data_IF_341736486694
#
_entry.id   IF_341736486694
#
_cell.length_a   1.000
_cell.length_b   1.000
_cell.length_c   1.000
_cell.angle_alpha   90.00
_cell.angle_beta   90.00
_cell.angle_gamma   90.00
#
_symmetry.space_group_name_H-M   'P 1'
#
loop_
_entity.id
_entity.type
_entity.pdbx_description
1 polymer ?
#
# COMPACT_ATOMS: atom_id res chain seq x y z
N UNK A 1 -15.03 19.89 -1.67
CA UNK A 1 -15.07 19.84 -3.16
C UNK A 1 -15.79 17.95 -3.23
N UNK A 2 -17.04 18.33 -3.77
CA UNK A 2 -17.60 16.69 -3.88
C UNK A 2 -16.73 16.05 -5.02
N UNK A 3 -16.25 14.93 -5.02
CA UNK A 3 -15.63 14.03 -6.96
C UNK A 3 -16.72 14.55 -7.94
N UNK A 4 -16.43 14.85 -8.61
CA UNK A 4 -17.06 15.21 -10.21
C UNK A 4 -17.16 13.80 -10.52
N UNK A 5 -18.69 13.59 -11.20
CA UNK A 5 -19.10 12.16 -11.45
C UNK A 5 -18.29 11.54 -12.49
N UNK A 6 -16.92 12.39 -13.02
CA UNK A 6 -16.08 11.28 -14.15
C UNK A 6 -14.93 10.98 -12.72
N UNK A 7 -14.87 11.07 -11.93
CA UNK A 7 -14.13 10.10 -10.73
C UNK A 7 -14.27 9.52 -10.22
N UNK A 8 -15.79 9.20 -9.83
CA UNK A 8 -16.69 7.90 -9.51
C UNK A 8 -16.69 6.77 -10.35
N UNK A 9 -16.56 7.03 -11.63
CA UNK A 9 -17.09 6.35 -12.55
C UNK A 9 -15.52 5.28 -12.84
N UNK A 10 -14.51 6.21 -12.08
CA UNK A 10 -13.28 5.45 -12.34
C UNK A 10 -12.50 4.96 -11.42
N UNK A 11 -12.05 5.05 -10.17
CA UNK A 11 -12.23 4.79 -8.92
C UNK A 11 -12.68 3.41 -8.37
N UNK A 12 -14.33 3.31 -8.35
CA UNK A 12 -14.85 2.50 -7.92
C UNK A 12 -15.08 1.03 -8.62
N UNK A 13 -15.71 1.52 -10.25
CA UNK A 13 -15.82 0.09 -10.72
C UNK A 13 -14.50 -0.65 -11.43
N UNK A 14 -13.37 -0.38 -11.36
CA UNK A 14 -12.46 -0.86 -11.81
C UNK A 14 -11.35 -1.94 -10.94
N UNK A 15 -11.25 -2.10 -9.26
CA UNK A 15 -11.07 -3.46 -8.99
C UNK A 15 -12.21 -3.90 -8.58
N UNK A 16 -12.95 -3.29 -8.95
CA UNK A 16 -14.40 -4.49 -8.33
C UNK A 16 -14.93 -5.25 -9.08
N UNK A 17 -15.44 -4.62 -10.39
CA UNK A 17 -16.35 -5.07 -11.26
C UNK A 17 -15.35 -5.51 -12.16
N UNK A 18 -14.14 -4.91 -12.24
CA UNK A 18 -13.07 -5.29 -13.96
C UNK A 18 -12.22 -6.53 -13.13
N UNK A 19 -11.67 -6.01 -12.10
CA UNK A 19 -10.51 -7.13 -10.98
C UNK A 19 -11.52 -8.38 -10.59
N UNK A 20 -12.67 -8.16 -10.01
CA UNK A 20 -13.81 -9.08 -10.04
C UNK A 20 -14.15 -10.21 -11.24
N UNK A 21 -14.04 -9.73 -12.02
CA UNK A 21 -14.51 -9.97 -13.42
C UNK A 21 -13.27 -11.08 -13.90
N UNK A 22 -12.12 -10.66 -14.07
CA UNK A 22 -11.24 -11.31 -14.54
C UNK A 22 -10.34 -12.13 -13.36
N UNK A 23 -10.80 -11.69 -12.04
CA UNK A 23 -10.12 -12.80 -11.12
C UNK A 23 -10.89 -14.23 -11.42
N UNK A 24 -12.47 -14.07 -11.32
CA UNK A 24 -13.50 -15.63 -11.43
C UNK A 24 -13.41 -15.83 -12.70
N UNK A 25 -13.01 -15.11 -14.09
CA UNK A 25 -12.47 -15.72 -15.13
C UNK A 25 -11.35 -16.42 -14.89
N UNK A 26 -9.97 -16.38 -14.31
CA UNK A 26 -8.65 -16.93 -14.40
C UNK A 26 -9.29 -18.04 -13.47
N UNK A 27 -10.35 -17.90 -12.58
CA UNK A 27 -10.18 -19.23 -11.60
C UNK A 27 -11.32 -20.43 -12.33
N UNK A 28 -12.50 -19.96 -13.20
CA UNK A 28 -13.88 -20.90 -13.39
C UNK A 28 -13.47 -21.19 -14.53
N UNK A 29 -12.52 -20.44 -15.71
CA UNK A 29 -12.69 -20.44 -17.25
C UNK A 29 -14.03 -19.88 -18.41
N UNK A 30 -15.41 -19.79 -17.08
CA UNK A 30 -15.85 -19.35 -18.25
C UNK A 30 -15.91 -17.86 -18.86
N UNK A 31 -16.49 -18.18 -20.10
CA UNK A 31 -16.56 -17.41 -21.39
C UNK A 31 -17.03 -16.25 -21.23
N UNK A 32 -18.22 -16.15 -20.39
CA UNK A 32 -19.25 -15.41 -20.07
C UNK A 32 -18.51 -14.07 -19.40
N UNK A 33 -17.91 -14.59 -18.79
CA UNK A 33 -16.93 -13.70 -17.71
C UNK A 33 -15.90 -12.89 -18.24
N UNK A 34 -14.89 -13.41 -19.01
CA UNK A 34 -14.11 -12.67 -20.24
C UNK A 34 -14.95 -11.79 -20.86
N UNK A 35 -16.20 -12.21 -21.24
CA UNK A 35 -16.97 -11.90 -22.04
C UNK A 35 -17.24 -10.69 -21.93
N UNK A 36 -17.99 -10.27 -20.69
CA UNK A 36 -18.26 -9.06 -19.76
C UNK A 36 -17.21 -7.99 -19.40
N UNK A 37 -15.69 -8.83 -18.89
CA UNK A 37 -14.63 -7.99 -18.65
C UNK A 37 -14.33 -7.07 -20.15
N UNK A 38 -14.58 -7.71 -21.11
CA UNK A 38 -14.22 -7.54 -22.38
C UNK A 38 -15.14 -6.04 -22.53
N UNK A 39 -16.36 -6.11 -22.37
CA UNK A 39 -17.58 -5.01 -22.59
C UNK A 39 -17.42 -3.77 -21.77
N UNK A 40 -16.98 -3.91 -20.74
CA UNK A 40 -16.79 -3.16 -19.34
C UNK A 40 -15.28 -2.23 -19.86
N UNK A 41 -14.41 -3.02 -19.93
CA UNK A 41 -13.35 -2.61 -20.53
C UNK A 41 -13.26 -1.39 -21.49
N UNK A 42 -13.89 -1.85 -23.15
CA UNK A 42 -14.55 -0.97 -23.87
C UNK A 42 -14.93 0.12 -23.45
N UNK A 43 -16.13 -0.02 -22.62
CA UNK A 43 -16.95 0.85 -22.25
C UNK A 43 -15.80 2.36 -21.54
N UNK A 44 -14.87 1.18 -20.55
CA UNK A 44 -14.19 2.27 -19.49
C UNK A 44 -12.82 2.86 -20.43
N UNK A 45 -12.84 3.09 -21.51
CA UNK A 45 -11.61 3.14 -22.35
C UNK A 45 -11.67 4.68 -22.70
N UNK A 46 -13.02 5.27 -23.14
CA UNK A 46 -12.81 6.09 -23.24
C UNK A 46 -13.20 7.24 -21.98
N UNK A 47 -12.92 6.79 -20.96
CA UNK A 47 -12.42 7.47 -19.64
C UNK A 47 -11.41 7.59 -19.22
N UNK A 48 -9.89 7.46 -20.23
CA UNK A 48 -8.83 7.19 -20.78
C UNK A 48 -8.13 8.12 -21.47
N UNK A 49 -9.36 8.93 -21.95
CA UNK A 49 -8.73 9.87 -23.17
C UNK A 49 -8.27 11.27 -22.50
N UNK A 50 -7.50 11.21 -21.67
CA UNK A 50 -7.11 12.81 -21.38
C UNK A 50 -5.65 13.20 -21.46
N UNK A 51 -5.55 14.41 -22.30
CA UNK A 51 -4.40 15.38 -22.96
C UNK A 51 -3.35 14.82 -22.32
N UNK A 52 -2.99 14.38 -21.22
CA UNK A 52 -1.86 14.03 -20.17
C UNK A 52 -1.41 12.86 -20.36
N UNK A 53 -2.60 12.26 -21.18
CA UNK A 53 -2.33 10.47 -21.41
C UNK A 53 -2.22 9.73 -20.12
N UNK A 54 -2.17 9.92 -18.81
CA UNK A 54 -2.22 8.97 -17.66
C UNK A 54 -2.78 7.99 -17.73
N UNK A 55 -2.75 7.04 -17.96
CA UNK A 55 -3.31 5.65 -17.54
C UNK A 55 -3.68 5.42 -16.09
N UNK A 56 -5.02 5.24 -15.70
CA UNK A 56 -5.33 4.56 -14.46
C UNK A 56 -5.34 3.20 -15.46
N UNK A 57 -5.00 2.31 -14.32
CA UNK A 57 -5.24 0.57 -13.86
C UNK A 57 -4.23 -0.13 -14.84
N UNK A 58 -3.91 -1.36 -14.12
CA UNK A 58 -3.19 -2.38 -14.10
C UNK A 58 -3.87 -3.86 -14.90
N UNK A 59 -5.19 -3.71 -14.66
CA UNK A 59 -6.43 -4.69 -15.17
C UNK A 59 -6.23 -4.85 -16.44
N UNK A 60 -5.81 -3.79 -16.96
CA UNK A 60 -6.29 -4.04 -18.83
C UNK A 60 -5.01 -4.37 -19.29
N UNK A 61 -3.75 -4.60 -18.49
CA UNK A 61 -2.59 -5.30 -18.67
C UNK A 61 -2.82 -6.61 -18.59
N UNK A 62 -3.45 -7.12 -17.98
CA UNK A 62 -4.00 -8.48 -17.94
C UNK A 62 -5.15 -9.13 -18.68
N UNK A 63 -6.16 -8.04 -19.17
CA UNK A 63 -7.07 -8.03 -20.13
C UNK A 63 -6.63 -8.29 -21.71
N UNK A 64 -5.53 -7.69 -21.92
CA UNK A 64 -4.42 -7.41 -22.90
C UNK A 64 -4.25 -8.83 -23.18
N UNK A 65 -3.15 -9.40 -22.03
CA UNK A 65 -2.83 -10.80 -22.08
C UNK A 65 -3.82 -11.73 -22.25
N UNK A 66 -5.05 -11.67 -21.79
CA UNK A 66 -5.83 -13.03 -21.79
C UNK A 66 -6.67 -12.96 -23.20
N UNK A 67 -7.08 -11.85 -23.63
CA UNK A 67 -7.73 -11.62 -25.48
C UNK A 67 -6.83 -11.71 -26.30
N UNK A 68 -5.44 -10.77 -26.36
CA UNK A 68 -4.73 -11.17 -27.31
C UNK A 68 -4.69 -9.73 -28.03
N UNK A 69 -5.66 -9.51 -27.66
CA UNK A 69 -6.08 -7.92 -28.06
C UNK A 69 -5.05 -6.75 -27.72
N UNK A 70 -4.05 -6.08 -28.45
CA UNK A 70 -3.14 -5.03 -28.67
C UNK A 70 -3.43 -4.00 -28.36
N UNK A 71 -4.54 -3.37 -28.70
CA UNK A 71 -5.52 -2.30 -28.75
C UNK A 71 -5.48 -1.79 -26.92
N UNK A 72 -6.11 -2.97 -26.01
CA UNK A 72 -6.05 -2.91 -24.46
C UNK A 72 -5.01 -2.31 -24.10
N UNK A 73 -3.54 -2.90 -24.76
CA UNK A 73 -2.51 -2.91 -24.29
C UNK A 73 -1.67 -1.50 -24.37
N UNK A 74 -2.08 -1.12 -25.86
CA UNK A 74 -1.86 0.11 -26.38
C UNK A 74 -2.26 1.41 -25.92
N UNK A 75 -3.86 1.09 -25.63
CA UNK A 75 -4.96 2.04 -25.08
C UNK A 75 -4.07 2.28 -23.55
N UNK A 76 -3.54 1.56 -22.83
CA UNK A 76 -3.18 1.58 -21.29
C UNK A 76 -2.00 1.93 -21.91
N UNK A 77 -1.12 2.07 -23.13
CA UNK A 77 -0.15 2.94 -23.38
C UNK A 77 -0.42 4.74 -23.50
N UNK A 78 -1.46 5.38 -23.84
CA UNK A 78 -1.83 6.27 -24.03
C UNK A 78 -1.89 6.32 -25.45
N UNK A 79 -3.39 7.37 -25.70
CA UNK A 79 -3.53 7.01 -27.45
C UNK A 79 -2.31 8.56 -28.21
N UNK A 80 -3.18 8.36 -29.65
CA UNK A 80 -3.75 7.71 -31.06
C UNK A 80 -2.29 6.86 -31.49
N UNK A 81 -2.58 6.33 -32.77
CA UNK A 81 -2.23 5.26 -33.64
C UNK A 81 -1.87 6.40 -34.63
N UNK A 82 -0.94 7.28 -34.49
CA UNK A 82 -0.36 8.28 -35.34
C UNK A 82 1.04 8.43 -34.74
N UNK A 83 1.74 8.21 -34.22
CA UNK A 83 3.03 7.95 -33.82
C UNK A 83 3.62 6.66 -32.94
N UNK A 84 4.78 5.79 -33.94
CA UNK A 84 5.04 4.43 -33.44
C UNK A 84 5.07 4.10 -31.84
N UNK A 85 4.02 3.28 -31.61
CA UNK A 85 2.91 2.93 -30.73
C UNK A 85 4.06 1.77 -29.74
N UNK A 86 5.03 2.32 -29.77
CA UNK A 86 5.65 1.53 -28.38
C UNK A 86 6.20 2.63 -27.06
N UNK A 87 6.09 3.53 -27.11
CA UNK A 87 6.75 4.55 -25.99
C UNK A 87 5.80 5.58 -25.30
N UNK A 88 4.88 4.86 -25.26
CA UNK A 88 4.05 6.05 -24.04
C UNK A 88 3.45 5.82 -22.54
N UNK A 89 3.58 4.25 -22.05
CA UNK A 89 3.15 3.61 -20.85
C UNK A 89 4.67 4.28 -20.12
N UNK A 90 5.73 4.15 -20.94
CA UNK A 90 7.13 4.31 -20.41
C UNK A 90 6.98 5.75 -19.91
N UNK A 91 6.56 6.65 -21.07
CA UNK A 91 6.40 8.27 -20.84
C UNK A 91 5.74 8.52 -19.58
N UNK A 92 4.40 8.18 -19.30
CA UNK A 92 4.12 8.13 -17.85
C UNK A 92 4.76 7.57 -16.85
N UNK A 93 5.14 6.51 -16.79
CA UNK A 93 6.13 6.01 -15.69
C UNK A 93 7.24 6.96 -15.67
N UNK A 94 7.73 7.24 -16.82
CA UNK A 94 9.04 8.10 -16.75
C UNK A 94 8.67 9.44 -16.04
N UNK A 95 7.47 9.88 -16.63
CA UNK A 95 6.55 10.97 -16.14
C UNK A 95 7.17 10.79 -14.28
N UNK A 96 5.85 9.58 -13.84
CA UNK A 96 6.26 9.43 -12.61
C UNK A 96 7.41 9.44 -12.00
N UNK A 97 8.34 8.39 -12.59
CA UNK A 97 10.16 8.41 -12.58
C UNK A 97 10.45 9.86 -11.99
N UNK A 98 10.60 10.37 -13.17
CA UNK A 98 11.31 11.60 -12.81
C UNK A 98 10.48 13.36 -11.70
N UNK A 99 9.46 12.62 -11.42
CA UNK A 99 8.71 13.57 -10.49
C UNK A 99 8.65 12.70 -9.16
N UNK A 100 9.44 11.91 -8.58
CA UNK A 100 10.11 11.25 -7.72
C UNK A 100 10.69 12.31 -7.03
N UNK A 101 9.95 13.13 -5.83
CA UNK A 101 10.97 13.67 -4.85
C UNK A 101 12.75 13.24 -5.12
N UNK A 102 13.39 14.29 -5.34
CA UNK A 102 14.87 13.66 -4.95
C UNK A 102 15.05 14.07 -3.49
N UNK A 103 14.39 14.55 -2.57
CA UNK A 103 14.45 14.62 -1.07
C UNK A 103 14.21 13.65 -0.31
N UNK A 104 12.63 12.77 -1.05
CA UNK A 104 12.37 12.13 0.38
C UNK A 104 12.60 10.78 -0.77
N UNK A 105 12.81 10.84 -1.94
CA UNK A 105 12.46 9.77 -2.78
C UNK A 105 11.14 8.91 -2.72
N UNK A 106 9.85 10.12 -2.46
CA UNK A 106 8.26 10.00 -2.82
C UNK A 106 7.70 10.18 -3.40
N UNK A 107 6.38 9.59 -4.17
CA UNK A 107 5.71 10.26 -4.93
C UNK A 107 4.35 11.45 -4.49
N UNK A 108 4.08 12.49 -5.08
CA UNK A 108 3.37 13.32 -3.93
C UNK A 108 1.64 12.73 -4.30
N UNK A 109 0.72 12.89 -3.45
CA UNK A 109 -0.66 12.60 -3.80
C UNK A 109 -1.51 12.92 -4.35
N UNK A 110 -0.89 14.55 -4.79
CA UNK A 110 -1.84 15.46 -5.87
C UNK A 110 -1.44 15.34 -7.40
N UNK A 111 -1.78 15.07 -8.31
CA UNK A 111 -1.26 15.31 -9.41
C UNK A 111 -2.50 16.38 -10.31
N UNK A 112 -1.97 17.20 -10.71
CA UNK A 112 -2.49 17.79 -11.60
C UNK A 112 -2.66 17.17 -13.18
N UNK A 113 -4.12 16.34 -13.33
CA UNK A 113 -4.64 15.83 -14.68
C UNK A 113 -4.50 16.19 -15.96
N UNK A 114 -4.25 17.11 -16.20
CA UNK A 114 -4.26 17.98 -17.37
C UNK A 114 -2.75 18.10 -18.43
N UNK A 115 -1.47 18.49 -17.02
CA UNK A 115 -0.48 18.29 -17.55
C UNK A 115 0.30 17.48 -16.69
N UNK A 116 -0.14 16.82 -15.99
CA UNK A 116 1.07 15.47 -15.53
C UNK A 116 1.65 15.94 -14.25
N UNK A 117 1.61 17.33 -13.91
CA UNK A 117 2.60 17.78 -12.98
C UNK A 117 1.84 17.62 -11.43
N UNK A 118 3.16 17.68 -9.94
CA UNK A 118 2.51 17.40 -9.09
C UNK A 118 2.01 18.84 -8.93
N UNK A 119 0.74 19.30 -8.18
CA UNK A 119 0.04 19.75 -7.49
C UNK A 119 0.36 20.21 -6.17
N UNK A 120 0.53 19.76 -5.43
CA UNK A 120 1.69 19.59 -3.55
C UNK A 120 2.75 18.85 -3.24
N UNK A 121 3.16 19.21 -2.42
CA UNK A 121 3.81 18.24 -1.55
C UNK A 121 3.78 18.10 -0.44
N UNK A 122 2.30 17.35 -0.99
CA UNK A 122 2.04 16.03 0.25
C UNK A 122 2.48 14.67 -0.32
N UNK A 123 2.92 14.28 0.91
CA UNK A 123 3.31 12.70 0.64
C UNK A 123 2.89 11.59 1.89
N UNK A 124 1.50 10.80 0.54
CA UNK A 124 0.62 10.01 1.67
C UNK A 124 1.26 8.62 1.97
N UNK A 125 0.82 7.89 2.61
CA UNK A 125 0.87 6.03 2.16
C UNK A 125 -0.74 6.06 3.02
N UNK A 126 -1.42 6.41 3.36
CA UNK A 126 -3.04 6.23 3.22
C UNK A 126 -4.04 6.57 2.39
N UNK A 127 -4.95 7.30 1.85
CA UNK A 127 -5.95 7.17 0.88
C UNK A 127 -5.31 8.56 -0.06
N UNK A 128 -5.62 8.14 -1.02
CA UNK A 128 -5.13 9.22 -2.50
C UNK A 128 -3.59 8.15 -2.96
N UNK A 129 -2.51 7.89 -1.95
CA UNK A 129 -1.76 6.96 -2.38
C UNK A 129 -1.28 5.77 -2.47
N UNK A 130 -2.03 4.99 -1.26
CA UNK A 130 -2.05 3.56 -0.98
C UNK A 130 -1.67 2.33 -2.32
N UNK A 131 -2.94 1.85 -2.99
CA UNK A 131 -2.82 1.52 -4.24
C UNK A 131 -1.71 1.90 -5.10
N UNK A 132 -1.61 3.22 -5.37
CA UNK A 132 -0.36 3.60 -6.38
C UNK A 132 0.87 2.97 -5.76
N UNK A 133 1.17 2.72 -4.69
CA UNK A 133 2.63 1.81 -4.18
C UNK A 133 2.23 0.70 -4.62
N UNK A 134 1.00 0.00 -4.22
CA UNK A 134 1.12 -1.24 -4.20
C UNK A 134 1.07 -1.54 -6.06
N UNK A 135 0.75 -0.99 -6.32
CA UNK A 135 0.88 -1.38 -8.19
C UNK A 135 1.87 -1.35 -8.70
N UNK A 136 3.10 -0.81 -7.87
CA UNK A 136 4.16 -0.92 -8.61
C UNK A 136 5.36 -2.01 -8.69
N UNK A 137 4.47 -2.64 -7.24
CA UNK A 137 5.68 -3.44 -7.26
C UNK A 137 4.39 -4.94 -7.95
N UNK A 138 3.24 -5.03 -7.64
CA UNK A 138 2.15 -6.18 -8.26
C UNK A 138 2.86 -5.85 -9.50
N UNK A 139 2.46 -4.96 -10.15
CA UNK A 139 2.89 -4.89 -12.02
C UNK A 139 4.23 -5.27 -12.37
N UNK A 140 5.28 -4.83 -11.43
CA UNK A 140 6.87 -6.07 -11.85
C UNK A 140 5.87 -7.59 -11.69
N UNK A 141 5.66 -8.00 -10.57
CA UNK A 141 5.45 -9.41 -10.76
C UNK A 141 3.99 -9.66 -11.39
N UNK A 142 3.52 -9.48 -11.72
CA UNK A 142 2.27 -9.67 -12.79
C UNK A 142 3.16 -10.00 -14.19
N UNK A 143 3.97 -8.61 -14.66
CA UNK A 143 4.95 -9.06 -15.58
C UNK A 143 5.40 -10.15 -15.41
N UNK A 144 5.47 -11.32 -15.14
CA UNK A 144 7.08 -12.15 -14.88
C UNK A 144 8.15 -11.42 -14.69
N UNK A 145 8.31 -10.14 -13.72
CA UNK A 145 9.65 -9.87 -13.13
C UNK A 145 10.12 -9.33 -14.48
N UNK A 146 9.54 -8.87 -15.43
CA UNK A 146 10.16 -8.07 -16.73
C UNK A 146 10.55 -6.78 -16.83
N UNK A 147 9.12 -5.86 -15.95
CA UNK A 147 9.00 -4.28 -16.02
C UNK A 147 10.69 -4.12 -15.55
N UNK A 148 11.99 -3.72 -15.70
CA UNK A 148 12.66 -3.26 -14.56
C UNK A 148 12.93 -2.51 -13.95
N UNK A 149 11.85 -1.05 -14.49
CA UNK A 149 11.44 0.04 -14.40
C UNK A 149 10.89 0.43 -13.15
N UNK A 150 9.91 -0.70 -12.99
CA UNK A 150 8.99 -1.10 -11.75
C UNK A 150 9.62 -1.18 -10.58
N UNK A 151 10.54 -2.30 -10.85
CA UNK A 151 11.29 -2.65 -9.57
C UNK A 151 12.13 -1.65 -9.05
N UNK A 152 12.83 -0.98 -9.79
CA UNK A 152 13.34 0.49 -9.50
C UNK A 152 12.33 1.44 -8.92
N UNK A 153 11.48 1.64 -9.41
CA UNK A 153 10.41 2.49 -8.67
C UNK A 153 9.87 2.41 -7.16
N UNK A 154 9.96 1.08 -7.21
CA UNK A 154 9.31 0.42 -5.96
C UNK A 154 10.04 0.42 -4.93
N UNK A 155 11.42 0.20 -5.52
CA UNK A 155 12.81 -0.05 -4.33
C UNK A 155 13.01 1.57 -3.97
N UNK A 156 13.07 2.54 -4.84
CA UNK A 156 13.09 3.95 -4.96
C UNK A 156 12.11 4.34 -3.72
N UNK A 157 10.22 4.24 -3.64
CA UNK A 157 9.46 4.24 -3.40
C UNK A 157 9.88 3.88 -1.78
N UNK A 158 10.07 2.63 -1.76
CA UNK A 158 10.00 1.76 0.02
C UNK A 158 11.07 2.50 0.14
N UNK A 159 12.16 2.82 -0.26
CA UNK A 159 13.74 3.26 0.78
C UNK A 159 12.58 4.81 1.46
N UNK A 160 12.06 5.39 0.23
CA UNK A 160 11.53 6.91 0.97
C UNK A 160 11.04 6.48 2.29
N UNK A 161 9.61 6.09 1.61
CA UNK A 161 8.81 5.20 3.06
C UNK A 161 9.88 5.13 4.44
N UNK A 162 10.77 3.81 4.08
CA UNK A 162 11.27 3.73 5.30
C UNK A 162 11.94 5.17 6.06
N UNK A 163 12.49 6.11 5.04
CA UNK A 163 13.28 6.64 5.30
C UNK A 163 12.59 8.05 5.74
N UNK A 164 11.50 8.37 5.84
CA UNK A 164 10.32 9.50 5.97
C UNK A 164 9.40 9.54 6.79
N UNK A 165 8.56 8.16 6.28
CA UNK A 165 6.99 8.27 6.48
C UNK A 165 6.86 7.18 8.10
N UNK A 166 8.12 6.15 8.21
CA UNK A 166 7.66 5.29 9.45
C UNK A 166 8.18 6.26 10.65
N UNK A 167 7.82 6.02 11.77
CA UNK A 167 7.77 6.33 12.86
C UNK A 167 7.32 5.21 14.08
N UNK A 168 8.02 5.32 15.38
CA UNK A 168 7.99 4.43 16.47
C UNK A 168 7.52 5.45 17.80
N UNK A 169 6.24 5.10 18.58
CA UNK A 169 5.56 5.34 19.52
C UNK A 169 6.51 5.41 20.94
N UNK A 170 6.44 5.91 21.93
CA UNK A 170 7.47 6.38 23.19
C UNK A 170 7.37 5.48 23.66
N UNK A 171 5.84 4.88 24.60
CA UNK A 171 5.51 4.09 25.69
C UNK A 171 5.73 2.88 25.48
N UNK A 172 5.03 2.71 24.08
CA UNK A 172 4.63 1.07 23.85
C UNK A 172 5.83 0.74 22.79
N UNK A 173 6.21 1.86 21.87
CA UNK A 173 7.18 1.61 21.04
C UNK A 173 6.33 1.09 19.44
N UNK A 174 5.47 1.14 19.13
CA UNK A 174 4.30 0.92 17.97
C UNK A 174 4.93 1.13 16.90
N UNK A 175 5.55 0.58 15.84
CA UNK A 175 5.63 1.24 15.04
C UNK A 175 4.66 1.48 14.01
N UNK A 176 4.35 2.64 13.36
CA UNK A 176 3.22 3.15 12.90
C UNK A 176 3.70 4.05 11.83
N UNK A 177 3.06 4.16 10.21
CA UNK A 177 2.91 5.00 8.97
C UNK A 177 2.40 6.34 9.30
N UNK A 178 3.17 7.45 8.84
CA UNK A 178 2.46 8.58 8.92
C UNK A 178 2.58 9.31 7.28
N UNK A 179 1.79 10.13 7.04
CA UNK A 179 2.04 11.56 6.11
C UNK A 179 2.66 12.58 6.47
N UNK A 180 3.55 13.16 5.35
CA UNK A 180 3.98 14.41 5.83
C UNK A 180 3.97 15.37 4.68
N UNK A 181 3.59 16.56 5.00
CA UNK A 181 3.32 17.74 4.54
C UNK A 181 3.88 19.29 5.04
N UNK A 182 4.57 19.39 3.03
CA UNK A 182 5.42 20.67 2.77
C UNK A 182 6.84 20.49 2.25
N UNK A 183 7.76 21.44 1.93
CA UNK A 183 8.62 20.85 1.39
C UNK A 183 9.80 20.34 2.11
N UNK A 184 10.46 19.51 1.62
CA UNK A 184 11.56 18.66 1.88
C UNK A 184 11.26 17.29 2.70
N UNK A 185 11.36 17.34 3.52
CA UNK A 185 11.10 16.22 4.90
C UNK A 185 9.46 16.22 5.63
N UNK A 186 9.61 17.38 5.11
CA UNK A 186 7.46 17.89 5.97
C UNK A 186 7.03 18.25 7.00
N UNK A 187 6.38 18.10 7.43
CA UNK A 187 5.75 17.70 9.11
C UNK A 187 4.82 16.76 9.19
N UNK A 188 5.34 15.48 10.13
CA UNK A 188 4.42 14.14 9.70
C UNK A 188 3.21 14.59 10.57
N UNK A 189 1.83 14.38 10.13
CA UNK A 189 0.88 14.29 10.75
C UNK A 189 0.56 13.63 12.15
N UNK A 190 1.01 12.50 12.17
CA UNK A 190 1.02 11.53 13.34
C UNK A 190 -0.15 10.62 13.13
N UNK A 191 -0.98 10.74 12.26
CA UNK A 191 -2.19 10.32 11.78
C UNK A 191 -1.71 8.76 10.45
N UNK A 192 -2.38 7.94 11.10
CA UNK A 192 -1.97 6.32 10.77
C UNK A 192 -3.98 5.92 10.54
N UNK A 193 -3.90 6.16 9.00
CA UNK A 193 -5.43 5.37 8.33
C UNK A 193 -5.64 3.68 8.78
N UNK A 194 -6.60 3.29 8.81
CA UNK A 194 -6.49 1.62 8.38
C UNK A 194 -6.33 1.44 7.01
N UNK A 195 -6.56 2.40 6.11
CA UNK A 195 -6.04 1.75 4.70
C UNK A 195 -4.57 2.03 4.77
N UNK A 196 -3.77 2.44 5.59
CA UNK A 196 -2.44 2.50 5.59
C UNK A 196 -1.80 0.89 6.31
N UNK A 197 -2.57 0.48 6.60
CA UNK A 197 -2.54 -1.12 6.72
C UNK A 197 -2.64 -2.36 5.55
N UNK A 198 -2.25 -1.60 4.48
CA UNK A 198 -1.91 -2.51 3.54
C UNK A 198 -0.34 -2.83 3.33
N UNK A 199 0.36 -1.29 3.80
CA UNK A 199 1.45 -0.98 3.77
C UNK A 199 2.79 -2.64 4.58
N UNK A 200 2.30 -2.92 5.36
CA UNK A 200 3.09 -4.22 5.95
C UNK A 200 3.24 -5.42 4.81
N UNK A 201 1.62 -5.75 4.56
CA UNK A 201 1.83 -7.03 3.52
C UNK A 201 2.91 -6.65 2.06
N UNK A 202 2.79 -5.55 2.01
CA UNK A 202 3.32 -5.06 0.61
C UNK A 202 5.13 -5.22 1.14
N UNK A 203 5.24 -4.66 2.00
CA UNK A 203 6.80 -4.79 2.49
C UNK A 203 6.82 -6.15 2.61
N UNK A 204 6.04 -7.29 3.36
CA UNK A 204 6.19 -8.98 3.12
C UNK A 204 6.32 -9.52 1.92
N UNK A 205 5.21 -8.75 1.19
CA UNK A 205 5.18 -9.58 -0.28
C UNK A 205 6.62 -9.36 -1.04
N UNK A 206 7.16 -7.92 -1.07
CA UNK A 206 8.59 -7.69 -1.62
C UNK A 206 9.65 -8.31 -1.32
N UNK A 207 9.93 -8.66 0.30
CA UNK A 207 10.47 -9.32 0.82
C UNK A 207 10.67 -10.95 0.18
N UNK A 208 9.38 -11.55 0.04
CA UNK A 208 9.38 -12.40 -0.81
C UNK A 208 9.50 -12.58 -1.57
N UNK A 209 9.42 -11.89 -2.92
CA UNK A 209 9.31 -11.78 -3.99
C UNK A 209 10.42 -11.73 -4.56
N UNK A 210 11.19 -10.28 -4.48
CA UNK A 210 12.24 -9.86 -4.60
C UNK A 210 13.54 -10.40 -4.37
N UNK A 211 14.09 -10.31 -5.47
CA UNK A 211 15.98 -10.23 -5.35
C UNK A 211 16.66 -10.10 -4.41
N UNK A 212 16.14 -9.47 -3.32
CA UNK A 212 16.71 -8.32 -2.04
C UNK A 212 18.17 -8.90 -2.00
N UNK A 213 19.19 -8.47 -1.44
CA UNK A 213 19.87 -8.57 -0.34
C UNK A 213 19.33 -9.47 1.54
N UNK A 214 20.16 -10.42 1.41
CA UNK A 214 19.62 -11.08 3.24
C UNK A 214 19.35 -9.70 4.38
N UNK A 215 20.38 -8.58 4.07
CA UNK A 215 19.86 -7.33 4.62
C UNK A 215 18.62 -7.06 4.68
N UNK A 216 18.76 -6.70 3.52
CA UNK A 216 17.29 -5.69 3.02
C UNK A 216 15.82 -6.20 2.98
N UNK A 217 16.27 -7.96 2.81
CA UNK A 217 15.04 -7.64 3.30
C UNK A 217 14.53 -8.81 4.38
N UNK A 218 15.76 -8.81 5.85
CA UNK A 218 15.54 -8.81 7.04
C UNK A 218 14.74 -7.86 7.49
N UNK A 219 15.29 -6.68 6.68
CA UNK A 219 14.82 -4.84 7.03
C UNK A 219 13.83 -4.88 6.74
N UNK A 220 12.97 -5.05 5.52
CA UNK A 220 11.36 -4.90 5.02
C UNK A 220 10.87 -6.29 6.06
N UNK A 221 11.43 -7.58 6.11
CA UNK A 221 10.26 -8.39 6.97
C UNK A 221 10.49 -7.42 8.58
N UNK A 222 11.26 -6.94 8.82
CA UNK A 222 11.28 -6.26 10.45
C UNK A 222 10.06 -5.52 10.27
N UNK A 223 10.51 -4.64 9.46
CA UNK A 223 9.06 -3.18 8.94
C UNK A 223 7.91 -3.67 8.77
N UNK A 224 7.42 -4.95 8.22
CA UNK A 224 6.15 -5.98 8.35
C UNK A 224 5.41 -6.38 9.15
N UNK A 225 6.58 -6.91 10.17
CA UNK A 225 6.39 -7.22 11.29
C UNK A 225 5.88 -6.26 12.39
N UNK A 226 6.37 -5.22 12.55
CA UNK A 226 5.94 -4.15 13.50
C UNK A 226 4.81 -3.22 12.83
N UNK A 227 4.84 -2.93 11.79
CA UNK A 227 3.87 -2.57 11.16
C UNK A 227 2.40 -3.64 11.44
N UNK A 228 2.55 -4.74 10.99
CA UNK A 228 1.51 -5.64 11.27
C UNK A 228 0.85 -5.90 12.79
N UNK A 229 1.98 -5.96 13.49
CA UNK A 229 1.78 -5.68 15.09
C UNK A 229 0.93 -4.81 15.62
N UNK A 230 1.43 -2.97 14.99
CA UNK A 230 0.38 -2.32 15.30
C UNK A 230 -0.48 -2.16 14.50
N UNK A 231 -1.03 -2.12 13.52
CA UNK A 231 -2.38 -2.53 12.59
C UNK A 231 -3.21 -3.88 13.77
N UNK A 232 -2.58 -4.87 13.77
CA UNK A 232 -3.24 -5.63 15.44
C UNK A 232 -3.63 -5.26 16.36
N UNK A 233 -2.57 -4.77 17.16
CA UNK A 233 -2.94 -3.88 18.14
C UNK A 233 -3.58 -2.72 18.22
N UNK A 234 -4.39 -2.12 17.08
CA UNK A 234 -4.96 -1.03 16.87
C UNK A 234 -6.62 -1.65 17.15
N UNK A 235 -7.03 -2.83 16.69
CA UNK A 235 -7.89 -3.92 16.86
C UNK A 235 -8.25 -4.02 18.07
N UNK A 236 -6.79 -5.15 18.84
CA UNK A 236 -7.04 -5.80 20.06
C UNK A 236 -6.77 -4.48 20.86
N UNK A 237 -6.60 -3.04 20.90
CA UNK A 237 -6.87 -2.55 22.01
C UNK A 237 -8.56 -2.00 22.07
N UNK A 238 -8.68 -2.30 21.49
CA UNK A 238 -10.67 -1.40 21.40
C UNK A 238 -11.37 -2.79 21.97
N UNK A 239 -12.34 -2.41 22.45
CA UNK A 239 -13.16 -3.33 23.33
C UNK A 239 -14.16 -3.87 22.40
N UNK A 240 -14.61 -3.53 21.62
CA UNK A 240 -14.95 -4.40 20.09
C UNK A 240 -14.57 -5.31 19.61
N UNK A 241 -13.32 -5.04 19.60
CA UNK A 241 -12.34 -5.64 18.94
C UNK A 241 -12.10 -5.68 17.43
N UNK A 242 -12.77 -4.45 17.19
CA UNK A 242 -12.61 -3.73 15.54
C UNK A 242 -11.57 -2.49 15.48
N UNK A 243 -11.02 -2.34 15.23
CA UNK A 243 -9.77 -1.02 14.72
C UNK A 243 -10.62 0.19 14.39
N UNK A 244 -9.89 1.19 15.03
CA UNK A 244 -10.46 2.66 14.18
C UNK A 244 -9.94 3.13 12.53
N UNK A 245 -11.01 3.65 11.72
CA UNK A 245 -10.60 4.11 10.89
C UNK A 245 -9.38 4.98 10.54
N UNK A 246 -9.17 5.60 11.91
CA UNK A 246 -8.39 6.89 12.07
C UNK A 246 -7.77 6.96 13.35
N UNK A 247 -6.29 6.76 13.33
CA UNK A 247 -6.10 6.95 14.76
C UNK A 247 -4.63 8.09 14.68
N UNK A 248 -4.91 8.81 15.78
CA UNK A 248 -3.80 9.98 16.12
C UNK A 248 -2.72 9.80 16.98
N UNK A 249 -1.44 8.89 16.29
CA UNK A 249 -0.73 8.90 17.43
C UNK A 249 0.24 10.12 18.02
N UNK A 250 0.76 10.01 19.46
CA UNK A 250 1.33 11.16 19.91
C UNK A 250 2.22 11.63 19.14
N UNK A 251 2.49 13.26 19.66
CA UNK A 251 3.60 13.96 18.65
C UNK A 251 4.87 14.57 18.68
N UNK A 252 5.08 13.02 20.30
CA UNK A 252 6.73 12.75 20.73
C UNK A 252 7.16 11.67 20.02
N UNK A 253 6.18 10.95 19.25
CA UNK A 253 6.91 10.02 18.18
C UNK A 253 7.79 10.23 17.22
N UNK A 254 8.82 9.70 17.10
CA UNK A 254 10.19 9.67 16.58
C UNK A 254 9.88 8.70 15.25
N UNK A 255 11.20 9.01 14.60
CA UNK A 255 11.38 8.73 13.45
C UNK A 255 12.38 7.22 13.08
N UNK A 256 11.71 6.48 12.89
CA UNK A 256 12.06 4.84 12.98
C UNK A 256 13.23 4.74 12.45
N UNK A 257 13.74 4.87 11.24
CA UNK A 257 15.27 4.40 10.62
C UNK A 257 16.18 4.77 11.33
N UNK A 258 16.45 6.53 11.51
CA UNK A 258 17.41 6.97 12.46
C UNK A 258 17.99 6.16 13.17
N UNK A 259 17.02 5.34 14.24
CA UNK A 259 17.29 4.54 15.22
C UNK A 259 17.36 3.13 14.85
N UNK A 260 17.12 2.50 13.65
CA UNK A 260 17.29 1.69 13.25
C UNK A 260 18.37 1.43 12.90
N UNK A 261 19.73 2.67 12.08
CA UNK A 261 20.68 2.93 12.20
C UNK A 261 21.39 2.60 13.15
N UNK A 262 21.03 3.26 14.79
CA UNK A 262 21.69 3.24 15.73
C UNK A 262 21.52 1.84 16.34
N UNK A 263 20.84 1.28 16.44
CA UNK A 263 20.69 -0.02 16.56
C UNK A 263 21.61 -1.06 15.98
N UNK A 264 21.49 -0.88 14.25
CA UNK A 264 22.16 -1.73 13.61
C UNK A 264 23.69 -1.85 13.68
N UNK A 265 24.03 -0.42 14.07
CA UNK A 265 26.24 -0.28 14.60
C UNK A 265 26.20 -0.71 16.30
N UNK A 266 25.28 -1.25 16.75
CA UNK A 266 25.37 -1.58 18.46
C UNK A 266 25.51 -2.85 18.50
N UNK A 267 26.75 -3.26 18.29
CA UNK A 267 26.92 -4.91 18.60
C UNK A 267 26.66 -5.65 19.84
N UNK A 268 26.49 -4.62 20.44
CA UNK A 268 26.17 -5.20 22.04
C UNK A 268 24.55 -5.65 21.63
N UNK A 269 23.90 -4.54 21.32
CA UNK A 269 22.04 -5.00 20.72
C UNK A 269 22.14 -6.20 19.76
N UNK A 270 22.71 -6.66 18.81
CA UNK A 270 23.03 -7.72 17.90
C UNK A 270 23.15 -8.65 18.61
N UNK A 271 24.42 -8.97 19.72
CA UNK A 271 24.78 -9.84 20.20
C UNK A 271 24.02 -10.38 20.95
N UNK A 272 22.97 -9.72 21.81
CA UNK A 272 21.93 -9.84 22.94
C UNK A 272 20.80 -10.64 21.82
N UNK A 273 20.71 -10.49 20.97
CA UNK A 273 19.55 -10.89 19.86
C UNK A 273 18.41 -10.27 19.94
N UNK A 274 18.54 -9.00 20.30
CA UNK A 274 17.76 -7.55 20.38
C UNK A 274 17.25 -7.25 18.91
N UNK A 275 15.69 -7.31 18.74
CA UNK A 275 15.40 -6.85 17.39
C UNK A 275 15.39 -5.13 17.51
N UNK A 276 15.28 -4.72 16.01
CA UNK A 276 15.37 -3.41 16.26
C UNK A 276 14.01 -2.67 17.07
N UNK A 277 14.12 -1.59 17.20
CA UNK A 277 12.70 -0.74 17.78
C UNK A 277 11.76 -0.62 16.65
N UNK A 278 10.01 -0.74 17.57
CA UNK A 278 9.05 -0.62 16.72
C UNK A 278 8.81 -2.44 16.28
N UNK A 279 9.52 -3.17 16.60
CA UNK A 279 9.21 -4.66 16.43
C UNK A 279 9.48 -5.24 17.85
N UNK A 280 7.70 -5.66 18.41
CA UNK A 280 7.68 -6.00 19.33
C UNK A 280 7.19 -7.71 19.20
N UNK A 281 7.72 -8.68 19.80
CA UNK A 281 7.63 -10.16 19.37
C UNK A 281 5.67 -10.26 19.92
N UNK A 282 5.01 -10.84 19.13
CA UNK A 282 3.84 -11.14 19.03
C UNK A 282 3.21 -11.08 20.63
N UNK A 283 3.78 -11.86 21.42
CA UNK A 283 3.76 -12.13 22.88
C UNK A 283 4.45 -11.18 23.74
N UNK A 284 5.04 -10.39 23.56
CA UNK A 284 5.06 -9.08 24.04
C UNK A 284 4.40 -8.05 24.01
N UNK A 285 3.57 -7.65 23.55
CA UNK A 285 2.73 -6.46 23.04
C UNK A 285 1.07 -6.68 23.48
N UNK A 286 0.88 -6.50 24.66
CA UNK A 286 -0.39 -6.22 25.24
C UNK A 286 -1.37 -5.44 24.67
N UNK A 287 -2.35 -5.81 24.82
CA UNK A 287 -3.63 -5.17 24.75
C UNK A 287 -3.83 -3.59 25.53
N UNK A 288 -4.09 -2.69 25.53
CA UNK A 288 -4.52 -1.32 26.81
C UNK A 288 -5.66 -1.00 26.16
N UNK A 289 -6.80 -1.61 27.04
CA UNK A 289 -8.29 -1.62 26.50
C UNK A 289 -8.95 -0.53 27.18
N UNK A 290 -8.32 0.51 27.76
CA UNK A 290 -8.40 1.18 28.97
C UNK A 290 -8.24 2.83 27.91
N UNK A 291 -7.42 3.03 26.84
CA UNK A 291 -7.16 3.95 25.89
C UNK A 291 -5.86 5.17 26.74
N UNK A 292 -5.56 5.61 27.94
CA UNK A 292 -4.32 6.39 28.37
C UNK A 292 -3.14 6.21 27.97
N UNK A 293 -2.73 4.36 27.38
CA UNK A 293 -1.74 4.03 27.43
C UNK A 293 -1.41 3.61 25.82
N UNK A 294 -2.55 3.86 25.28
CA UNK A 294 -2.26 3.47 24.13
C UNK A 294 -1.44 3.90 22.90
N UNK A 295 -0.74 5.23 23.26
CA UNK A 295 0.35 5.68 22.70
C UNK A 295 -0.64 6.80 21.26
N UNK A 296 -1.86 5.94 20.89
CA UNK A 296 -2.89 7.14 20.32
C UNK A 296 -4.07 7.04 21.10
N UNK A 297 -4.91 8.05 20.00
CA UNK A 297 -6.24 8.25 20.52
C UNK A 297 -7.04 7.62 19.40
N UNK A 298 -8.46 7.49 19.12
CA UNK A 298 -9.06 6.96 18.08
C UNK A 298 -9.45 8.24 17.51
N UNK A 299 -9.19 8.90 16.36
CA UNK A 299 -9.63 9.97 15.36
C UNK A 299 -10.71 9.87 14.65
N UNK A 300 -10.63 8.82 14.39
CA UNK A 300 -12.67 8.36 13.73
C UNK A 300 -12.41 6.90 14.01
N UNK A 301 -13.42 6.91 14.21
CA UNK A 301 -13.64 5.43 15.24
C UNK A 301 -14.80 4.75 14.33
N UNK A 302 -15.55 4.95 13.31
CA UNK A 302 -16.12 4.15 12.56
C UNK A 302 -15.23 3.17 11.85
N UNK A 303 -16.06 2.12 11.67
CA UNK A 303 -15.68 0.30 11.13
C UNK A 303 -16.39 0.40 9.75
N UNK A 304 -15.43 0.65 8.64
CA UNK A 304 -16.16 0.22 7.62
C UNK A 304 -16.16 -0.91 7.02
N UNK A 305 -15.83 -2.59 7.52
CA UNK A 305 -15.48 -3.43 7.13
C UNK A 305 -14.27 -3.53 5.97
N UNK A 306 -13.12 -2.77 6.20
CA UNK A 306 -12.14 -2.92 4.91
C UNK A 306 -11.26 -4.04 5.88
N UNK A 307 -10.65 -4.37 4.87
CA UNK A 307 -9.68 -5.46 4.65
C UNK A 307 -8.03 -5.39 4.87
N UNK A 308 -7.51 -3.95 4.81
CA UNK A 308 -6.21 -3.70 4.88
C UNK A 308 -5.43 -4.98 6.21
N UNK A 309 -5.43 -4.45 7.36
CA UNK A 309 -5.28 -4.81 8.51
C UNK A 309 -4.86 -6.58 8.28
N UNK A 310 -6.46 -7.29 7.68
CA UNK A 310 -6.55 -8.83 7.90
C UNK A 310 -5.88 -9.29 6.06
N UNK A 311 -5.78 -8.38 5.34
CA UNK A 311 -4.66 -8.63 4.10
C UNK A 311 -3.38 -8.86 4.85
N UNK A 312 -2.95 -7.75 4.98
CA UNK A 312 -1.30 -7.98 5.71
C UNK A 312 -1.08 -8.90 7.02
N UNK A 313 -1.98 -9.18 7.39
CA UNK A 313 -1.96 -10.25 8.77
C UNK A 313 -1.85 -11.75 7.32
N UNK A 314 -2.72 -11.79 6.38
CA UNK A 314 -2.59 -13.19 5.86
C UNK A 314 -1.24 -13.37 4.88
N UNK A 315 -0.69 -11.87 4.37
CA UNK A 315 0.77 -11.91 3.79
C UNK A 315 1.41 -13.07 4.79
N UNK A 316 1.65 -12.01 5.65
CA UNK A 316 2.90 -12.38 6.91
C UNK A 316 2.81 -13.72 6.87
N UNK A 317 1.49 -14.14 7.69
CA UNK A 317 1.33 -15.94 7.72
C UNK A 317 1.85 -16.68 6.59
N UNK A 318 1.53 -15.90 5.32
CA UNK A 318 2.14 -17.02 3.87
C UNK A 318 3.74 -16.85 3.85
N UNK A 319 4.32 -15.51 3.81
CA UNK A 319 5.59 -15.36 4.28
C UNK A 319 6.62 -15.84 5.12
N UNK A 320 5.96 -16.05 6.08
CA UNK A 320 6.67 -16.75 7.52
C UNK A 320 6.00 -17.51 8.30
N UNK A 321 5.11 -18.26 7.78
CA UNK A 321 4.36 -19.57 8.45
C UNK A 321 4.14 -19.31 9.63
N UNK A 322 4.14 -18.03 10.85
CA UNK A 322 3.75 -17.84 11.81
C UNK A 322 2.37 -17.92 12.09
N UNK A 323 2.12 -19.08 13.00
CA UNK A 323 0.81 -19.44 12.95
C UNK A 323 -0.29 -17.95 13.84
N UNK A 324 0.53 -17.44 14.38
CA UNK A 324 0.22 -16.40 15.33
C UNK A 324 -0.43 -15.35 14.93
N UNK A 325 -0.10 -15.23 12.95
CA UNK A 325 -1.03 -14.29 12.43
C UNK A 325 -2.16 -14.78 12.06
N UNK A 326 -2.55 -16.03 11.87
CA UNK A 326 -3.73 -16.50 11.94
C UNK A 326 -4.64 -16.75 13.11
N UNK A 327 -4.52 -16.98 13.80
CA UNK A 327 -4.43 -16.66 15.37
C UNK A 327 -5.37 -15.31 15.22
N UNK A 328 -4.41 -14.21 15.16
CA UNK A 328 -4.74 -12.61 15.15
C UNK A 328 -6.08 -12.49 13.98
N UNK A 329 -5.80 -12.94 12.62
CA UNK A 329 -7.10 -12.94 11.75
C UNK A 329 -8.19 -13.54 12.25
N UNK A 330 -8.04 -14.38 12.65
CA UNK A 330 -9.41 -14.94 13.43
C UNK A 330 -9.81 -14.06 14.64
N UNK A 331 -9.02 -13.56 15.16
CA UNK A 331 -9.25 -12.74 16.07
C UNK A 331 -10.54 -11.82 15.39
N UNK A 332 -10.00 -11.14 14.62
CA UNK A 332 -10.59 -10.09 13.89
C UNK A 332 -11.99 -10.17 13.08
N UNK A 333 -11.60 -11.78 12.79
CA UNK A 333 -12.74 -12.34 12.02
C UNK A 333 -14.25 -11.98 13.27
N UNK A 334 -13.49 -13.00 14.58
CA UNK A 334 -14.88 -13.23 15.48
C UNK A 334 -15.31 -11.94 15.94
N UNK A 335 -14.50 -10.84 15.58
CA UNK A 335 -14.93 -9.18 16.44
C UNK A 335 -15.91 -9.04 15.76
N UNK A 336 -15.90 -8.87 13.90
CA UNK A 336 -16.83 -8.75 12.63
C UNK A 336 -18.01 -9.20 12.68
N UNK A 337 -17.70 -10.65 12.77
CA UNK A 337 -19.30 -11.41 13.00
C UNK A 337 -19.72 -11.04 14.34
N UNK A 338 -19.63 -10.57 15.39
CA UNK A 338 -19.94 -10.63 16.70
C UNK A 338 -20.83 -9.17 16.66
N UNK A 339 -20.14 -8.17 16.11
CA UNK A 339 -20.58 -6.41 15.75
C UNK A 339 -21.06 -6.33 14.71
N UNK A 340 -20.94 -6.70 13.64
CA UNK A 340 -21.52 -6.08 12.57
C UNK A 340 -22.30 -7.26 11.75
N UNK A 341 -22.90 -8.24 11.87
CA UNK A 341 -23.89 -9.04 11.58
C UNK A 341 -25.08 -8.52 12.16
N UNK A 342 -25.94 -8.47 10.69
CA UNK A 342 -27.42 -7.88 10.87
C UNK A 342 -28.46 -9.18 10.97
#
# INVERSE_FOLDING_TARGET
>A
MLPTCTERLTTVPNPRYFGGLLSAYAYTKDPQLLKKAKELGDTLLLALNTTSGYPKFSEYKYLAHLTGNKTYYEKVRGLPVILDSINQVEHIREMMHAQIDPTTNLLAAFWNIENGMIATRKFSIGALADSGYEYILKQYLLTGKTEKKALDMYLTVAQGIIDNLLYISPERGLLFATDIDGPGKGQPSYVYEHLSCFLPGLFALGAHSLDLSPEERQLHLWIADGLTQTCYISYADQTSGLGPEEMQFVRTSTLWYPQYKIWKKSSAARQSGAVPPGVKLAKDLRPEKSGPKRDYRNRRDAYLLRPETVESIFIMWRVTGDEVWRERGYEIFKAIERHTKT
#
